data_IF_118212358984
#
_entry.id   IF_118212358984
#
_cell.length_a   1.000
_cell.length_b   1.000
_cell.length_c   1.000
_cell.angle_alpha   90.00
_cell.angle_beta   90.00
_cell.angle_gamma   90.00
#
_symmetry.space_group_name_H-M   'P 1'
#
loop_
_entity.id
_entity.type
_entity.pdbx_description
1 polymer ?
#
# COMPACT_ATOMS: atom_id res chain seq x y z
N UNK A 1 -15.33 4.27 9.73
CA UNK A 1 -14.61 3.29 10.25
C UNK A 1 -14.62 1.88 10.11
N UNK A 2 -15.72 1.39 10.57
CA UNK A 2 -15.18 -0.13 10.22
C UNK A 2 -15.01 -0.90 8.81
N UNK A 3 -15.23 -0.26 7.83
CA UNK A 3 -14.75 -0.29 6.30
C UNK A 3 -12.97 -0.01 6.42
N UNK A 4 -12.70 0.86 6.99
CA UNK A 4 -11.18 1.48 6.68
C UNK A 4 -10.37 0.35 7.87
N UNK A 5 -11.13 -0.46 8.97
CA UNK A 5 -10.15 -1.20 9.57
C UNK A 5 -10.52 -2.74 8.54
N UNK A 6 -11.02 -2.77 8.17
CA UNK A 6 -11.19 -4.28 7.27
C UNK A 6 -10.54 -4.12 5.87
N UNK A 7 -10.23 -2.93 5.65
CA UNK A 7 -9.41 -2.68 4.20
C UNK A 7 -7.61 -3.12 4.95
N UNK A 8 -7.30 -1.81 6.13
CA UNK A 8 -6.15 -2.30 6.71
C UNK A 8 -5.97 -3.62 7.08
N UNK A 9 -6.43 -4.65 8.03
CA UNK A 9 -6.81 -5.74 8.05
C UNK A 9 -6.27 -6.40 7.00
N UNK A 10 -7.01 -6.84 5.41
CA UNK A 10 -7.19 -7.10 4.95
C UNK A 10 -5.75 -6.79 3.85
N UNK A 11 -5.35 -5.48 3.69
CA UNK A 11 -3.84 -5.73 2.50
C UNK A 11 -2.62 -5.49 4.00
N UNK A 12 -2.93 -5.40 5.19
CA UNK A 12 -1.75 -5.60 6.09
C UNK A 12 -1.55 -7.18 6.24
N UNK A 13 -2.76 -8.40 6.11
CA UNK A 13 -2.51 -9.76 5.33
C UNK A 13 -2.04 -10.10 4.74
N UNK A 14 -2.63 -9.50 3.29
CA UNK A 14 -1.89 -9.40 2.09
C UNK A 14 -0.63 -9.62 2.32
N UNK A 15 -0.13 -8.07 2.89
CA UNK A 15 1.00 -8.30 2.90
C UNK A 15 2.25 -8.98 3.93
N UNK A 16 2.43 -9.25 4.74
CA UNK A 16 2.44 -10.31 5.58
C UNK A 16 2.88 -11.69 4.79
N UNK A 17 1.67 -11.95 3.91
CA UNK A 17 1.67 -13.48 3.04
C UNK A 17 2.94 -13.09 2.13
N UNK A 18 2.68 -11.77 1.14
CA UNK A 18 3.91 -11.39 0.20
C UNK A 18 5.55 -11.51 0.82
N UNK A 19 5.18 -10.87 1.90
CA UNK A 19 6.77 -10.71 2.62
C UNK A 19 7.11 -12.18 3.23
N UNK A 20 6.27 -12.54 3.72
CA UNK A 20 6.67 -14.49 3.82
C UNK A 20 7.14 -14.82 2.59
N UNK A 21 6.26 -14.93 1.52
CA UNK A 21 6.31 -15.99 0.31
C UNK A 21 7.76 -15.53 -0.47
N UNK A 22 8.08 -13.95 0.04
CA UNK A 22 9.51 -13.81 -0.40
C UNK A 22 10.52 -13.72 0.52
N UNK A 23 10.61 -13.43 1.37
CA UNK A 23 11.69 -13.76 2.58
C UNK A 23 11.84 -15.07 3.37
N UNK A 24 10.63 -15.78 3.60
CA UNK A 24 10.22 -17.13 4.34
C UNK A 24 9.91 -16.72 5.79
N UNK A 25 9.61 -15.40 6.06
CA UNK A 25 8.97 -14.67 7.48
C UNK A 25 8.52 -13.05 7.64
N UNK A 26 8.04 -13.02 8.00
CA UNK A 26 7.24 -11.67 8.83
C UNK A 26 6.97 -11.39 9.90
N UNK A 27 7.95 -10.22 10.46
CA UNK A 27 7.56 -9.63 11.42
C UNK A 27 6.56 -9.22 12.12
N UNK A 28 5.49 -9.39 13.09
CA UNK A 28 4.54 -8.97 13.47
C UNK A 28 3.82 -7.81 13.44
N UNK A 29 5.16 -6.23 13.59
CA UNK A 29 5.12 -5.31 13.07
C UNK A 29 4.54 -5.01 12.02
N UNK A 30 5.02 -5.44 10.42
CA UNK A 30 4.94 -5.41 9.28
C UNK A 30 3.22 -5.41 8.74
N UNK A 31 2.38 -6.28 9.95
CA UNK A 31 1.31 -5.97 9.89
C UNK A 31 0.46 -4.72 9.66
N UNK A 32 1.12 -4.34 10.76
CA UNK A 32 0.56 -2.97 11.21
C UNK A 32 1.13 -1.81 10.20
N UNK A 33 2.49 -2.12 9.98
CA UNK A 33 3.23 -1.08 8.97
C UNK A 33 2.59 -0.97 7.36
N UNK A 34 2.58 -2.77 7.02
CA UNK A 34 1.62 -2.81 5.73
C UNK A 34 -0.01 -2.65 5.62
N UNK A 35 -0.78 -2.39 6.42
CA UNK A 35 -2.13 -2.07 6.37
C UNK A 35 -2.58 -0.81 6.55
N UNK A 36 -1.30 0.05 7.61
CA UNK A 36 -0.86 1.34 7.19
C UNK A 36 -0.83 2.07 5.54
N UNK A 37 0.32 1.61 5.28
CA UNK A 37 0.43 2.41 4.32
C UNK A 37 -0.56 1.67 2.83
N UNK A 38 -1.51 0.14 3.03
CA UNK A 38 -2.55 0.22 1.87
C UNK A 38 -3.24 0.97 2.30
N UNK A 39 -4.07 1.78 3.70
CA UNK A 39 -4.99 2.51 3.96
C UNK A 39 -4.33 4.00 3.66
N UNK A 40 -3.14 4.38 3.42
CA UNK A 40 -2.80 5.98 3.50
C UNK A 40 -2.85 6.07 1.92
N UNK A 41 -2.47 4.89 0.80
CA UNK A 41 -2.26 5.16 -0.39
C UNK A 41 -3.71 5.36 -1.38
N UNK A 42 -4.53 4.38 -0.38
CA UNK A 42 -6.02 4.04 -0.67
C UNK A 42 -7.00 5.24 -0.47
N UNK A 43 -6.30 6.01 0.59
CA UNK A 43 -7.51 7.65 0.88
C UNK A 43 -6.80 8.16 -0.25
N UNK A 44 -5.73 8.32 -0.41
CA UNK A 44 -4.93 9.53 -1.44
C UNK A 44 -5.61 8.97 -3.19
N UNK A 45 -5.58 7.78 -3.07
CA UNK A 45 -5.98 7.31 -4.77
C UNK A 45 -7.60 7.67 -4.79
N UNK A 46 -8.11 7.59 -3.86
CA UNK A 46 -9.77 7.98 -3.36
C UNK A 46 -10.03 9.34 -3.28
N UNK A 47 -8.46 10.45 -3.32
CA UNK A 47 -9.51 11.69 -3.20
C UNK A 47 -9.37 12.73 -4.33
N UNK A 48 -10.72 13.15 -4.78
CA UNK A 48 -11.21 13.51 -5.85
C UNK A 48 -9.94 14.49 -6.48
N UNK A 49 -8.79 15.34 -6.07
CA UNK A 49 -7.86 15.52 -6.77
C UNK A 49 -7.44 14.92 -7.84
N UNK A 50 -7.33 13.40 -7.25
CA UNK A 50 -6.15 12.16 -7.83
C UNK A 50 -7.31 11.25 -8.71
N UNK A 51 -8.38 11.42 -8.80
CA UNK A 51 -9.01 10.85 -9.74
C UNK A 51 -8.52 10.87 -10.96
N UNK A 52 -8.46 11.99 -11.91
CA UNK A 52 -7.92 12.44 -12.95
C UNK A 52 -6.48 12.25 -12.91
N UNK A 53 -5.44 12.28 -12.23
CA UNK A 53 -3.69 11.74 -12.08
C UNK A 53 -3.45 10.76 -12.26
N UNK A 54 -2.60 10.85 -14.06
CA UNK A 54 -1.83 9.05 -14.18
C UNK A 54 -1.58 9.28 -13.23
N UNK A 55 -1.22 7.32 -13.36
CA UNK A 55 -1.04 6.49 -12.82
C UNK A 55 0.16 6.44 -12.10
N UNK A 56 1.36 6.83 -13.11
CA UNK A 56 2.52 7.13 -12.59
C UNK A 56 2.69 8.12 -11.40
N UNK A 57 1.91 9.33 -11.41
CA UNK A 57 1.81 10.24 -10.57
C UNK A 57 1.44 9.57 -8.99
N UNK A 58 0.25 8.86 -9.37
CA UNK A 58 -0.54 8.41 -8.27
C UNK A 58 1.18 7.33 -7.54
N UNK A 59 1.42 6.56 -7.84
CA UNK A 59 2.76 5.53 -8.08
C UNK A 59 4.08 6.35 -7.31
N UNK A 60 3.63 7.55 -7.94
CA UNK A 60 5.56 8.27 -6.99
C UNK A 60 4.98 8.75 -5.60
N UNK A 61 3.72 9.63 -5.66
CA UNK A 61 3.15 9.61 -4.45
C UNK A 61 2.83 8.61 -3.34
N UNK A 62 2.61 7.85 -3.60
CA UNK A 62 2.12 5.97 -3.08
C UNK A 62 3.40 5.87 -2.52
N UNK A 63 4.72 5.63 -3.34
CA UNK A 63 5.50 5.28 -3.05
C UNK A 63 6.57 6.15 -2.19
N UNK A 64 6.67 7.63 -1.96
CA UNK A 64 6.91 8.37 -1.31
C UNK A 64 6.49 8.23 0.51
N UNK A 65 4.96 8.01 0.32
CA UNK A 65 4.45 7.67 1.98
C UNK A 65 4.88 6.58 2.20
N UNK A 66 5.00 5.42 1.37
CA UNK A 66 5.78 4.23 1.44
C UNK A 66 7.13 4.53 2.55
N UNK A 67 7.12 4.86 1.91
CA UNK A 67 9.37 5.36 2.51
C UNK A 67 9.20 6.26 3.57
N UNK A 68 8.46 7.01 3.68
CA UNK A 68 7.93 7.81 4.82
C UNK A 68 7.31 6.86 6.08
N UNK A 69 6.26 6.28 5.75
CA UNK A 69 5.67 5.55 6.99
C UNK A 69 6.91 4.39 7.11
N UNK A 70 7.75 3.82 6.57
CA UNK A 70 8.99 3.02 6.61
C UNK A 70 10.15 3.77 7.80
N UNK A 71 10.12 5.15 6.98
CA UNK A 71 11.21 5.66 7.71
C UNK A 71 10.95 5.54 9.27
N UNK A 72 9.79 6.26 9.53
CA UNK A 72 8.97 6.47 10.70
C UNK A 72 9.00 5.32 11.63
N UNK A 73 8.24 4.24 11.05
CA UNK A 73 8.27 2.89 11.70
C UNK A 73 9.75 1.99 12.17
N UNK A 74 10.90 2.37 10.60
CA UNK A 74 12.26 1.90 11.51
C UNK A 74 12.61 2.70 12.40
N UNK A 75 12.59 4.04 12.68
CA UNK A 75 13.02 4.67 13.97
C UNK A 75 12.50 4.00 14.88
N UNK A 76 11.33 3.99 14.35
CA UNK A 76 10.80 3.34 16.17
C UNK A 76 10.96 2.05 16.47
N UNK A 77 10.77 1.08 15.37
CA UNK A 77 11.41 -0.52 15.73
C UNK A 77 12.26 -0.79 16.28
N UNK A 78 13.19 -0.59 15.28
CA UNK A 78 15.06 -0.61 14.94
C UNK A 78 15.45 0.29 15.78
N UNK A 79 15.60 2.08 15.87
CA UNK A 79 16.52 2.49 16.53
C UNK A 79 15.84 2.71 17.86
N UNK A 80 14.88 2.65 17.88
CA UNK A 80 13.79 3.12 19.33
C UNK A 80 14.29 1.64 20.33
N UNK A 81 13.17 0.61 19.55
CA UNK A 81 13.21 -0.81 19.86
C UNK A 81 14.11 -1.76 20.01
N UNK A 82 15.12 -1.19 19.33
CA UNK A 82 16.24 -2.25 18.89
C UNK A 82 15.55 -3.99 18.39
N UNK A 83 13.99 -3.98 17.80
CA UNK A 83 14.08 -5.11 17.01
C UNK A 83 14.74 -5.48 15.76
N UNK A 84 15.60 -4.91 14.82
CA UNK A 84 16.01 -5.52 14.48
C UNK A 84 15.32 -5.87 12.99
N UNK A 85 14.06 -5.50 12.94
CA UNK A 85 12.92 -5.56 12.26
C UNK A 85 13.54 -5.65 10.50
N UNK A 86 14.29 -4.60 9.97
CA UNK A 86 14.95 -4.73 8.71
C UNK A 86 16.07 -4.09 8.96
N UNK A 87 16.90 -3.87 8.01
CA UNK A 87 18.52 -3.30 7.73
C UNK A 87 19.10 -3.05 6.58
N UNK A 88 19.16 -1.65 6.33
CA UNK A 88 19.20 -1.20 5.06
C UNK A 88 20.50 -0.47 5.28
N UNK A 89 21.20 -0.47 6.18
CA UNK A 89 22.84 0.11 5.93
C UNK A 89 23.62 -0.54 5.18
N UNK A 90 23.59 -1.03 4.46
CA UNK A 90 24.71 -1.77 3.81
C UNK A 90 24.11 -1.21 2.15
N UNK A 91 23.09 -0.77 1.88
CA UNK A 91 22.47 0.00 0.99
C UNK A 91 22.66 0.95 0.29
N UNK A 92 23.50 1.54 -0.67
CA UNK A 92 23.87 2.88 -1.01
C UNK A 92 22.66 3.70 -0.97
N UNK A 93 23.17 4.96 -0.65
CA UNK A 93 22.23 5.87 -0.16
C UNK A 93 21.13 6.10 0.55
N UNK A 94 21.00 4.92 2.16
CA UNK A 94 20.44 4.56 2.86
C UNK A 94 20.52 5.40 3.97
N UNK A 95 19.01 6.14 4.06
CA UNK A 95 18.50 6.96 5.58
C UNK A 95 18.87 6.16 6.77
N UNK A 96 19.23 6.17 7.83
CA UNK A 96 19.47 5.51 9.01
C UNK A 96 19.28 3.78 9.36
N UNK A 97 19.50 3.16 8.09
CA UNK A 97 19.33 1.98 7.38
C UNK A 97 18.05 2.10 7.09
N UNK A 98 17.24 2.95 7.55
CA UNK A 98 15.95 2.16 7.56
C UNK A 98 14.83 2.94 6.43
N UNK A 99 15.49 3.64 5.61
CA UNK A 99 14.86 3.51 4.11
C UNK A 99 16.45 3.66 2.56
N UNK A 100 16.04 3.18 1.76
CA UNK A 100 16.87 4.02 0.91
C UNK A 100 16.23 3.50 -0.76
N UNK A 101 17.04 4.08 -1.47
CA UNK A 101 16.43 4.53 -3.16
C UNK A 101 16.34 3.08 -3.99
N UNK A 102 17.09 2.56 -3.50
CA UNK A 102 16.55 1.03 -3.87
C UNK A 102 14.97 0.48 -3.37
N UNK A 103 14.89 0.44 -2.64
CA UNK A 103 13.41 0.44 -2.35
C UNK A 103 12.46 1.02 -2.44
N UNK A 104 12.61 2.57 -2.64
CA UNK A 104 12.08 3.31 -3.09
C UNK A 104 11.53 3.12 -4.40
N UNK A 105 12.45 2.75 -4.96
CA UNK A 105 12.47 2.41 -6.64
C UNK A 105 11.79 1.11 -6.68
N UNK A 106 11.41 0.07 -5.98
CA UNK A 106 10.81 -0.78 -5.70
C UNK A 106 8.71 -0.82 -5.39
N UNK A 107 9.29 0.10 -4.35
CA UNK A 107 7.95 0.48 -4.26
C UNK A 107 7.04 1.57 -5.13
N UNK A 108 7.92 2.10 -5.77
CA UNK A 108 7.59 2.48 -7.36
C UNK A 108 6.45 2.51 -8.07
N UNK A 109 7.45 0.90 -8.88
CA UNK A 109 7.14 -0.13 -9.63
C UNK A 109 6.25 -1.15 -9.04
N UNK A 110 6.05 -1.75 -7.85
CA UNK A 110 4.97 -2.29 -6.82
C UNK A 110 3.90 -1.61 -6.95
N UNK A 111 3.94 -0.15 -6.85
CA UNK A 111 2.46 0.66 -6.53
C UNK A 111 1.41 0.34 -7.77
N UNK A 112 1.15 0.10 -8.93
CA UNK A 112 -0.05 0.18 -9.57
C UNK A 112 -0.75 -1.35 -8.85
N UNK A 113 -0.08 -2.46 -8.74
CA UNK A 113 -0.32 -3.43 -8.12
C UNK A 113 -1.08 -3.21 -6.87
N UNK A 114 -0.30 -1.95 -6.09
CA UNK A 114 -1.25 -1.62 -4.56
C UNK A 114 -2.44 -1.03 -4.54
N UNK A 115 -2.31 0.31 -5.64
CA UNK A 115 -3.44 0.89 -6.21
C UNK A 115 -4.55 -0.41 -6.81
N UNK A 116 -4.70 -0.94 -7.44
CA UNK A 116 -4.84 -2.34 -8.19
C UNK A 116 -5.93 -3.03 -6.82
N UNK A 117 -5.00 -3.20 -6.12
CA UNK A 117 -5.63 -3.95 -4.50
C UNK A 117 -5.98 -3.37 -3.86
N UNK A 118 -5.91 -2.22 -3.87
CA UNK A 118 -6.58 -1.32 -2.71
C UNK A 118 -8.20 -1.07 -3.51
N UNK A 119 -8.43 -0.61 -4.76
CA UNK A 119 -9.61 -0.34 -5.39
C UNK A 119 -10.62 -1.91 -4.94
N UNK A 120 -9.83 -2.91 -5.74
CA UNK A 120 -10.28 -4.19 -5.80
C UNK A 120 -10.79 -4.55 -4.16
N UNK A 121 -10.18 -4.52 -3.05
CA UNK A 121 -10.37 -4.64 -1.86
C UNK A 121 -11.97 -3.66 -1.30
N UNK A 122 -12.18 -2.40 -1.76
CA UNK A 122 -13.19 -1.59 -1.51
C UNK A 122 -14.44 -1.87 -1.85
N UNK A 123 -14.38 -2.15 -3.56
CA UNK A 123 -15.39 -3.19 -4.09
C UNK A 123 -15.81 -4.10 -3.87
N UNK A 124 -14.59 -5.13 -3.69
CA UNK A 124 -15.67 -6.43 -2.69
C UNK A 124 -15.82 -6.11 -1.74
N UNK A 125 -15.77 -5.47 -0.93
CA UNK A 125 -16.47 -4.69 0.59
C UNK A 125 -17.47 -4.17 0.55
N UNK A 126 -17.84 -3.39 -0.53
CA UNK A 126 -19.21 -2.99 -1.14
C UNK A 126 -19.76 -3.67 -1.51
N UNK A 127 -19.09 -5.19 -2.48
CA UNK A 127 -20.20 -5.70 -3.17
C UNK A 127 -20.66 -7.09 -2.00
N UNK A 128 -19.99 -7.42 -0.94
CA UNK A 128 -20.46 -7.84 0.01
C UNK A 128 -21.33 -7.65 1.41
N UNK A 129 -21.79 -6.04 0.85
CA UNK A 129 -22.19 -5.55 1.82
C UNK A 129 -23.33 -5.62 1.53
N UNK A 130 -23.51 -5.23 0.13
CA UNK A 130 -24.95 -4.85 -0.78
C UNK A 130 -25.49 -6.75 -0.53
N UNK A 131 -24.56 -7.52 -0.81
CA UNK A 131 -24.88 -9.26 -1.14
C UNK A 131 -25.58 -10.03 0.17
N UNK A 132 -24.87 -9.15 1.34
CA UNK A 132 -25.11 -9.91 2.76
C UNK A 132 -25.85 -9.34 3.83
N UNK A 133 -25.72 -7.84 3.53
CA UNK A 133 -26.54 -6.61 4.35
C UNK A 133 -27.85 -6.14 3.86
N UNK A 134 -28.04 -6.43 2.48
CA UNK A 134 -28.53 -4.70 1.40
C UNK A 134 -28.42 -3.93 1.99
N UNK A 135 -26.93 -3.32 1.81
CA UNK A 135 -26.79 -2.32 2.05
C UNK A 135 -26.93 -1.53 0.52
N UNK A 136 -27.79 -0.15 0.94
CA UNK A 136 -28.04 0.84 -0.30
C UNK A 136 -27.28 1.68 -0.19
N UNK A 137 -25.85 1.61 0.15
CA UNK A 137 -24.85 2.49 0.03
C UNK A 137 -24.55 2.44 -1.74
N UNK A 138 -24.29 4.10 -2.22
CA UNK A 138 -23.50 4.03 -3.48
C UNK A 138 -22.33 3.06 -3.51
N UNK A 139 -21.59 2.65 -4.65
CA UNK A 139 -20.89 1.91 -5.62
C UNK A 139 -19.55 2.81 -5.41
N UNK A 140 -18.42 2.26 -5.25
CA UNK A 140 -17.43 3.30 -4.77
C UNK A 140 -17.01 4.04 -6.36
N UNK A 141 -16.61 5.24 -6.29
CA UNK A 141 -16.31 6.43 -7.00
C UNK A 141 -15.90 6.17 -8.24
N UNK A 142 -14.27 5.15 -7.89
CA UNK A 142 -13.45 4.93 -8.76
C UNK A 142 -13.68 2.84 -9.31
N UNK A 143 -14.20 3.37 -10.52
CA UNK A 143 -14.41 2.05 -11.36
C UNK A 143 -12.76 0.87 -10.94
N UNK A 144 -12.95 0.02 -10.52
CA UNK A 144 -11.60 -0.89 -10.05
C UNK A 144 -10.44 -0.98 -11.15
N UNK A 145 -9.82 -0.90 -11.54
CA UNK A 145 -8.96 -1.15 -12.29
C UNK A 145 -8.78 -3.12 -12.79
N UNK A 146 -8.37 -3.54 -14.66
CA UNK A 146 -7.85 -4.73 -14.37
C UNK A 146 -6.31 -4.58 -13.94
N UNK A 147 -6.20 -5.50 -13.56
CA UNK A 147 -4.19 -5.53 -13.89
C UNK A 147 -3.65 -4.93 -14.80
N UNK A 148 -4.18 -5.45 -16.26
CA UNK A 148 -4.22 -5.12 -17.37
C UNK A 148 -4.39 -3.59 -17.47
N UNK A 149 -5.00 -2.98 -17.45
CA UNK A 149 -5.08 -1.87 -17.19
C UNK A 149 -3.86 -0.73 -16.19
N UNK A 150 -4.03 -0.65 -15.52
CA UNK A 150 -3.25 -0.01 -14.24
C UNK A 150 -1.95 -0.07 -14.77
N UNK A 151 -1.56 -1.38 -14.90
CA UNK A 151 -0.23 -1.22 -15.61
C UNK A 151 0.33 -0.59 -17.18
N UNK A 152 -0.72 -0.19 -18.00
CA UNK A 152 -1.23 -0.08 -19.40
C UNK A 152 -0.67 1.35 -18.98
N UNK A 153 -1.49 1.90 -18.12
CA UNK A 153 -1.90 3.34 -17.71
C UNK A 153 -0.57 3.80 -17.14
N UNK A 154 0.07 2.85 -16.40
CA UNK A 154 1.65 3.44 -15.56
C UNK A 154 2.37 3.59 -16.68
N UNK A 155 2.20 2.55 -17.85
CA UNK A 155 4.00 2.15 -18.79
C UNK A 155 3.03 3.71 -19.79
N UNK A 156 2.04 3.79 -20.48
CA UNK A 156 2.19 4.81 -21.03
C UNK A 156 1.46 6.08 -20.62
N UNK A 157 1.68 6.52 -19.26
CA UNK A 157 1.66 7.83 -18.41
C UNK A 157 0.15 8.55 -19.03
N UNK A 158 -0.84 8.00 -18.86
CA UNK A 158 -2.47 8.00 -18.70
C UNK A 158 -2.98 8.24 -17.42
#
# INVERSE_FOLDING_TARGET
MKRILTIWATLGAAYVVFETLFRGYSHPSMFVVGGLCGVLVGTINQAPRFYRAPVIVQSVIGAVIVLAVEFVSGCVLNLWLGLGVWDYSNQPGNVLGQICPAFGLLWFFIMPLAIWAEDTTRYLIWAYDCAVYHSQEAPPTIAPYSLKSVYGDFICGR
#
